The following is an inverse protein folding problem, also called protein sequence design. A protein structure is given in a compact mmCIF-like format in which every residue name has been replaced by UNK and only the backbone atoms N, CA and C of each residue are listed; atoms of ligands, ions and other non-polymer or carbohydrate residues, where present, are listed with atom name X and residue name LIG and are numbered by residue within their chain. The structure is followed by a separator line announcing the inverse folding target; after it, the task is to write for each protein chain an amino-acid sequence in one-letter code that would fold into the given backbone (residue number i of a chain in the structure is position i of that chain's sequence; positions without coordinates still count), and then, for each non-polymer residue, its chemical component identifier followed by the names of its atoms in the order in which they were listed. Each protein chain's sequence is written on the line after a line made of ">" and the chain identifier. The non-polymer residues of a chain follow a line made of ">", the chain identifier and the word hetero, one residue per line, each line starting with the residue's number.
data_IF_297478192931
#
_entry.id   IF_297478192931
#
_cell.length_a   1.000
_cell.length_b   1.000
_cell.length_c   1.000
_cell.angle_alpha   90.00
_cell.angle_beta   90.00
_cell.angle_gamma   90.00
#
_symmetry.space_group_name_H-M   'P 1'
#
loop_
_entity.id
_entity.type
_entity.pdbx_description
1 polymer ?
#
# COMPACT_ATOMS: atom_id res chain seq x y z
N UNK A 1 -80.07 -11.57 -24.43
CA UNK A 1 -79.70 -10.58 -24.29
C UNK A 1 -79.49 -9.78 -23.02
N UNK A 2 -80.64 -9.64 -22.49
CA UNK A 2 -79.92 -8.94 -21.19
C UNK A 2 -79.11 -10.12 -20.33
N UNK A 3 -79.13 -11.48 -20.45
CA UNK A 3 -78.11 -12.56 -19.54
C UNK A 3 -77.06 -12.75 -19.64
N UNK A 4 -76.93 -12.42 -21.02
CA UNK A 4 -75.36 -11.98 -21.80
C UNK A 4 -75.00 -11.12 -21.20
N UNK A 5 -75.16 -9.68 -21.20
CA UNK A 5 -75.03 -8.85 -20.17
C UNK A 5 -74.41 -8.64 -18.92
N UNK A 6 -75.65 -9.81 -17.98
CA UNK A 6 -75.37 -9.95 -16.43
C UNK A 6 -74.36 -10.63 -16.27
N UNK A 7 -74.19 -11.68 -17.09
CA UNK A 7 -72.71 -12.64 -17.09
C UNK A 7 -71.35 -12.27 -17.56
N UNK A 8 -71.73 -10.80 -18.25
CA UNK A 8 -70.49 -9.93 -18.34
C UNK A 8 -70.03 -9.04 -17.22
N UNK A 9 -71.04 -8.56 -16.52
CA UNK A 9 -70.91 -7.59 -15.92
C UNK A 9 -70.60 -8.28 -14.03
N UNK A 10 -71.03 -9.65 -14.25
CA UNK A 10 -70.16 -10.23 -12.68
C UNK A 10 -69.27 -10.86 -13.02
N UNK A 11 -68.55 -11.07 -13.99
CA UNK A 11 -66.93 -11.21 -14.60
C UNK A 11 -66.54 -10.12 -14.36
N UNK A 12 -66.56 -9.12 -14.87
CA UNK A 12 -66.11 -8.06 -14.67
C UNK A 12 -65.99 -7.15 -13.02
N UNK A 13 -66.83 -7.46 -12.26
CA UNK A 13 -66.69 -7.61 -10.67
C UNK A 13 -66.02 -8.26 -10.18
N UNK A 14 -65.49 -9.76 -10.31
CA UNK A 14 -64.94 -10.75 -10.41
C UNK A 14 -63.70 -10.14 -10.43
N UNK A 15 -63.48 -9.88 -12.06
CA UNK A 15 -61.87 -9.12 -11.93
C UNK A 15 -61.46 -7.82 -11.63
N UNK A 16 -62.74 -7.20 -11.21
CA UNK A 16 -62.36 -5.74 -10.28
C UNK A 16 -61.90 -5.82 -9.16
N UNK A 17 -62.43 -6.97 -8.62
CA UNK A 17 -61.63 -7.41 -7.21
C UNK A 17 -60.59 -8.31 -7.25
N UNK A 18 -59.92 -8.90 -8.23
CA UNK A 18 -58.96 -9.35 -8.08
C UNK A 18 -58.08 -8.30 -8.11
N UNK A 19 -58.02 -7.31 -9.34
CA UNK A 19 -56.89 -6.59 -10.16
C UNK A 19 -57.12 -5.45 -8.24
N UNK A 20 -58.05 -5.17 -7.61
CA UNK A 20 -57.72 -4.40 -6.40
C UNK A 20 -57.10 -5.13 -5.30
N UNK A 21 -56.87 -6.74 -5.21
CA UNK A 21 -56.39 -6.94 -4.02
C UNK A 21 -54.87 -7.03 -4.83
N UNK A 22 -54.73 -7.75 -6.18
CA UNK A 22 -53.55 -7.21 -6.45
C UNK A 22 -52.85 -5.76 -6.78
N UNK A 23 -53.19 -4.56 -6.46
CA UNK A 23 -52.89 -3.07 -6.51
C UNK A 23 -52.49 -3.14 -4.70
N UNK A 24 -53.50 -3.62 -3.92
CA UNK A 24 -53.18 -3.00 -2.32
C UNK A 24 -51.80 -4.14 -1.90
N UNK A 25 -51.44 -5.48 -2.75
CA UNK A 25 -49.98 -6.40 -3.02
C UNK A 25 -48.53 -5.61 -3.29
N UNK A 26 -49.12 -5.04 -4.52
CA UNK A 26 -48.02 -4.10 -5.02
C UNK A 26 -47.84 -3.02 -4.10
N UNK A 27 -48.91 -2.05 -3.96
CA UNK A 27 -48.46 -0.91 -2.98
C UNK A 27 -47.81 -1.63 -1.73
N UNK A 28 -48.00 -2.61 -0.67
CA UNK A 28 -47.39 -2.97 -0.06
C UNK A 28 -45.99 -3.53 -0.37
N UNK A 29 -45.68 -3.41 -1.13
CA UNK A 29 -44.08 -4.26 -2.19
C UNK A 29 -43.57 -2.92 -2.26
N UNK A 30 -44.08 -1.72 -2.87
CA UNK A 30 -43.30 -0.83 -3.33
C UNK A 30 -43.22 -0.27 -2.04
N UNK A 31 -43.73 -0.08 -1.32
CA UNK A 31 -43.64 0.66 0.43
C UNK A 31 -42.65 -0.18 1.04
N UNK A 32 -42.70 -1.31 0.77
CA UNK A 32 -41.60 -2.24 1.31
C UNK A 32 -39.86 -1.85 0.80
N UNK A 33 -40.08 -1.90 -0.68
CA UNK A 33 -38.88 -0.93 -1.41
C UNK A 33 -38.44 0.36 -0.82
N UNK A 34 -39.20 0.72 -0.59
CA UNK A 34 -38.85 2.65 -0.28
C UNK A 34 -38.07 2.70 0.91
N UNK A 35 -38.70 1.92 1.89
CA UNK A 35 -38.05 1.29 3.24
C UNK A 35 -36.56 0.77 3.44
N UNK A 36 -36.44 -0.20 2.30
CA UNK A 36 -35.29 -0.89 2.32
C UNK A 36 -34.46 0.53 1.23
N UNK A 37 -34.80 0.84 0.40
CA UNK A 37 -33.92 2.03 -0.12
C UNK A 37 -33.26 2.98 0.69
N UNK A 38 -34.18 3.62 1.89
CA UNK A 38 -33.72 4.33 2.82
C UNK A 38 -32.92 3.90 3.68
N UNK A 39 -32.65 2.63 4.09
CA UNK A 39 -32.15 1.73 5.05
C UNK A 39 -30.65 1.82 4.64
N UNK A 40 -30.48 1.45 3.30
CA UNK A 40 -29.43 1.51 2.69
C UNK A 40 -28.81 2.27 2.30
N UNK A 41 -29.64 3.85 1.98
CA UNK A 41 -28.67 5.36 1.68
C UNK A 41 -28.12 5.53 3.48
N UNK A 42 -28.85 5.15 4.10
CA UNK A 42 -27.95 5.35 5.92
C UNK A 42 -27.25 4.68 6.26
N UNK A 43 -26.96 3.51 5.90
CA UNK A 43 -26.44 2.59 6.08
C UNK A 43 -24.73 2.92 5.72
N UNK A 44 -24.97 3.07 4.27
CA UNK A 44 -24.21 4.01 3.31
C UNK A 44 -23.48 5.53 3.53
N UNK A 45 -24.25 6.11 3.98
CA UNK A 45 -23.99 7.21 4.23
C UNK A 45 -23.19 7.53 5.70
N UNK A 46 -23.48 6.53 6.54
CA UNK A 46 -23.11 6.59 8.05
C UNK A 46 -21.71 5.87 7.66
N UNK A 47 -21.29 4.61 7.25
CA UNK A 47 -20.26 3.63 6.69
C UNK A 47 -19.50 4.76 5.62
N UNK A 48 -19.88 5.46 4.81
CA UNK A 48 -18.46 6.67 4.01
C UNK A 48 -18.40 7.77 5.12
N UNK A 49 -19.25 8.25 5.69
CA UNK A 49 -18.77 8.98 7.02
C UNK A 49 -17.93 8.50 7.79
N UNK A 50 -17.65 7.51 8.48
CA UNK A 50 -16.94 6.68 9.45
C UNK A 50 -15.60 7.17 8.82
N UNK A 51 -15.70 6.44 7.62
CA UNK A 51 -14.24 5.90 6.65
C UNK A 51 -13.85 7.43 6.51
N UNK A 52 -14.53 8.91 6.03
CA UNK A 52 -14.08 10.25 5.42
C UNK A 52 -13.05 10.36 7.40
N UNK A 53 -13.78 10.55 8.00
CA UNK A 53 -13.58 11.00 9.33
C UNK A 53 -12.06 9.82 9.56
N UNK A 54 -11.83 8.86 9.96
CA UNK A 54 -10.59 7.78 9.69
C UNK A 54 -9.90 8.51 9.06
N UNK A 55 -10.28 8.40 7.68
CA UNK A 55 -8.60 8.94 6.28
C UNK A 55 -8.52 10.32 7.01
N UNK A 56 -9.21 11.16 7.17
CA UNK A 56 -8.51 12.44 7.83
C UNK A 56 -8.22 12.85 9.14
N UNK A 57 -8.05 11.68 9.66
CA UNK A 57 -7.92 12.00 10.99
C UNK A 57 -6.28 11.17 10.84
N UNK A 58 -5.94 10.15 10.11
CA UNK A 58 -4.89 9.77 9.58
C UNK A 58 -4.42 10.63 8.40
N UNK A 59 -4.97 11.24 7.64
CA UNK A 59 -4.22 12.10 6.75
C UNK A 59 -3.63 13.43 7.91
N UNK A 60 -4.08 13.87 8.64
CA UNK A 60 -3.94 15.15 9.82
C UNK A 60 -2.55 14.94 10.21
N UNK A 61 -2.39 13.41 10.88
CA UNK A 61 -1.67 13.24 11.80
C UNK A 61 -0.07 12.58 10.76
N UNK A 62 -0.40 12.56 9.71
CA UNK A 62 0.91 12.47 8.74
C UNK A 62 1.33 13.10 8.46
N UNK A 63 0.38 14.24 7.82
CA UNK A 63 0.67 15.65 7.45
C UNK A 63 1.64 16.76 8.85
N UNK A 64 1.07 16.16 9.83
CA UNK A 64 1.63 17.37 11.33
C UNK A 64 2.76 16.40 11.92
N UNK A 65 3.32 14.88 11.51
CA UNK A 65 4.41 14.65 11.60
C UNK A 65 5.38 14.87 10.74
N UNK A 66 4.94 15.36 9.37
CA UNK A 66 5.72 15.23 8.05
C UNK A 66 6.40 16.95 7.99
N UNK A 67 5.67 17.64 8.92
CA UNK A 67 6.10 19.31 9.16
C UNK A 67 7.08 19.30 9.93
N UNK A 68 6.79 18.34 11.31
CA UNK A 68 7.46 18.20 12.53
C UNK A 68 9.02 17.52 11.99
N UNK A 69 8.83 16.79 11.49
CA UNK A 69 10.20 16.27 10.98
C UNK A 69 10.98 17.04 9.69
N UNK A 70 10.21 17.65 9.06
CA UNK A 70 10.58 19.12 7.99
C UNK A 70 11.70 20.10 8.95
N UNK A 71 10.92 20.77 9.65
CA UNK A 71 11.12 21.54 10.53
C UNK A 71 12.47 20.92 11.31
N UNK A 72 12.81 19.87 12.16
CA UNK A 72 13.95 19.05 12.27
C UNK A 72 15.44 18.99 11.67
N UNK A 73 14.38 18.96 10.42
CA UNK A 73 15.70 18.69 9.22
C UNK A 73 16.47 19.78 8.65
N UNK A 74 15.14 20.95 8.85
CA UNK A 74 16.19 22.51 8.37
C UNK A 74 17.20 22.37 9.73
N UNK A 75 16.88 22.23 11.25
CA UNK A 75 17.97 22.82 12.09
C UNK A 75 19.15 21.80 12.10
N UNK A 76 18.88 20.77 11.63
CA UNK A 76 20.07 19.80 11.31
C UNK A 76 21.09 20.06 10.45
N UNK A 77 20.11 20.74 9.37
CA UNK A 77 20.85 21.16 7.94
C UNK A 77 21.49 22.72 8.42
N UNK A 78 21.10 23.34 8.95
CA UNK A 78 21.68 24.88 9.33
C UNK A 78 22.78 24.29 10.67
N UNK A 79 23.14 23.53 11.17
CA UNK A 79 23.62 22.80 12.54
C UNK A 79 25.18 22.64 11.48
N UNK A 80 25.07 21.33 10.61
CA UNK A 80 25.62 20.86 9.51
C UNK A 80 26.87 22.24 8.52
N UNK A 81 25.89 23.10 8.41
CA UNK A 81 26.63 24.70 7.44
C UNK A 81 27.43 25.17 8.24
N UNK A 82 27.01 25.24 9.69
CA UNK A 82 27.98 25.95 10.97
C UNK A 82 29.22 25.16 11.06
N UNK A 83 29.03 23.92 11.31
CA UNK A 83 30.01 23.01 11.16
C UNK A 83 31.15 23.09 9.81
N UNK A 84 30.90 23.37 9.08
CA UNK A 84 31.23 23.23 7.69
C UNK A 84 31.77 24.42 7.54
N UNK A 85 31.37 25.55 7.63
CA UNK A 85 32.30 26.89 7.63
C UNK A 85 33.39 26.99 9.19
N UNK A 86 33.19 26.54 10.33
CA UNK A 86 34.37 26.11 11.01
C UNK A 86 35.51 25.66 10.54
N UNK A 87 35.35 24.61 10.35
CA UNK A 87 36.21 23.21 9.31
C UNK A 87 36.83 23.87 8.25
N UNK A 88 35.99 24.71 7.73
CA UNK A 88 36.84 25.82 6.88
C UNK A 88 37.61 26.72 7.16
N UNK A 89 37.43 27.26 8.51
CA UNK A 89 38.02 27.93 8.86
C UNK A 89 39.27 27.68 9.78
N UNK A 90 39.32 26.62 10.21
CA UNK A 90 40.41 25.84 11.01
C UNK A 90 41.46 25.92 9.48
N UNK A 91 40.83 25.20 8.52
CA UNK A 91 41.59 24.02 7.65
C UNK A 91 42.67 25.64 6.70
N UNK A 92 41.84 26.71 6.50
CA UNK A 92 42.48 27.93 6.26
C UNK A 92 43.89 28.25 7.24
N UNK A 93 43.82 28.10 8.32
CA UNK A 93 45.08 28.28 9.36
C UNK A 93 45.92 27.49 8.80
N UNK A 94 45.71 26.09 8.87
CA UNK A 94 46.22 24.84 8.95
C UNK A 94 47.47 25.24 7.38
N UNK A 95 46.37 25.46 6.58
CA UNK A 95 47.12 25.50 5.12
C UNK A 95 47.98 26.87 5.31
N UNK A 96 47.65 28.01 5.72
CA UNK A 96 48.77 29.07 6.05
C UNK A 96 49.92 28.45 6.73
N UNK A 97 50.13 27.72 7.84
CA UNK A 97 50.90 27.11 8.60
C UNK A 97 52.01 26.38 8.17
N UNK A 98 51.31 25.81 7.02
CA UNK A 98 52.13 25.21 5.89
C UNK A 98 53.23 25.92 5.32
N UNK A 99 52.17 27.13 4.51
CA UNK A 99 52.76 27.72 3.33
C UNK A 99 53.60 28.47 4.04
N UNK A 100 54.00 29.01 5.32
CA UNK A 100 54.95 30.08 6.02
C UNK A 100 56.35 28.89 6.13
N UNK A 101 56.85 27.61 6.04
CA UNK A 101 57.78 27.25 6.13
C UNK A 101 58.10 27.20 7.24
N UNK A 102 57.45 26.76 8.12
CA UNK A 102 57.88 26.41 9.56
C UNK A 102 58.31 25.00 9.21
N UNK A 103 58.99 24.23 8.69
CA UNK A 103 59.56 22.75 8.68
C UNK A 103 61.12 22.92 7.68
N UNK A 104 62.08 23.91 8.18
CA UNK A 104 63.37 23.28 7.63
C UNK A 104 63.82 22.17 8.72
N UNK A 105 63.13 21.35 8.26
CA UNK A 105 63.88 20.21 8.77
C UNK A 105 63.15 18.81 8.24
N UNK A 106 64.01 18.15 7.53
CA UNK A 106 64.18 16.66 7.09
C UNK A 106 62.98 15.90 7.63
N UNK A 107 62.50 14.93 7.10
CA UNK A 107 61.36 14.07 7.20
C UNK A 107 61.78 12.99 7.78
N UNK A 108 61.71 13.26 9.54
CA UNK A 108 61.38 12.39 10.45
C UNK A 108 59.96 11.90 10.04
N UNK A 109 60.03 10.73 10.19
CA UNK A 109 58.47 9.96 10.19
C UNK A 109 58.43 10.19 12.26
N UNK A 110 57.34 11.15 12.30
CA UNK A 110 56.45 11.11 13.24
C UNK A 110 55.31 10.75 13.35
N UNK A 111 54.43 9.86 13.84
CA UNK A 111 53.47 9.38 13.41
C UNK A 111 52.84 10.41 14.42
N UNK A 112 52.41 11.34 14.00
CA UNK A 112 51.02 12.48 14.48
C UNK A 112 49.62 11.03 14.43
N UNK A 113 49.28 11.48 15.19
CA UNK A 113 47.95 10.65 15.97
C UNK A 113 46.99 11.38 14.79
N UNK A 114 46.82 10.90 13.66
CA UNK A 114 45.76 11.24 12.77
C UNK A 114 44.62 10.55 13.02
N UNK A 115 43.78 11.44 13.30
CA UNK A 115 41.94 11.11 13.85
C UNK A 115 42.21 9.57 12.95
N UNK A 116 41.78 8.47 13.92
CA UNK A 116 41.70 7.68 13.36
C UNK A 116 40.85 7.08 12.40
N UNK A 117 41.00 6.37 10.64
CA UNK A 117 40.03 6.43 10.13
C UNK A 117 39.17 5.83 10.34
N UNK A 118 39.03 4.88 10.95
CA UNK A 118 38.46 3.85 11.73
C UNK A 118 36.74 4.76 12.44
N UNK A 119 37.05 5.73 12.85
CA UNK A 119 36.29 6.69 13.44
C UNK A 119 35.15 7.33 12.23
N UNK A 120 35.62 7.65 10.78
CA UNK A 120 34.87 7.88 9.94
C UNK A 120 34.73 6.97 9.07
N UNK A 121 35.09 5.75 8.98
CA UNK A 121 34.67 4.34 8.62
C UNK A 121 33.39 3.91 9.43
N UNK A 122 33.40 3.97 10.73
CA UNK A 122 32.02 4.04 11.47
C UNK A 122 31.29 4.15 11.68
N UNK A 123 31.48 5.96 10.55
CA UNK A 123 30.28 6.82 10.92
C UNK A 123 29.91 6.63 9.50
N UNK A 124 30.45 6.37 8.29
CA UNK A 124 30.32 5.74 7.36
C UNK A 124 29.44 4.69 6.97
N UNK A 125 30.06 3.68 7.88
CA UNK A 125 29.05 2.18 7.95
C UNK A 125 27.82 2.42 8.65
N UNK A 126 27.45 3.51 9.53
CA UNK A 126 26.46 3.78 10.70
C UNK A 126 25.22 4.84 9.22
N UNK A 127 26.15 5.24 8.33
CA UNK A 127 25.19 6.13 7.34
C UNK A 127 24.99 5.02 6.17
N UNK A 128 25.92 3.84 6.33
CA UNK A 128 25.20 3.15 5.39
C UNK A 128 24.13 1.69 5.62
N UNK A 129 24.62 1.51 6.71
CA UNK A 129 23.73 0.49 7.92
C UNK A 129 22.39 1.49 8.48
N UNK A 130 22.03 2.56 8.46
CA UNK A 130 21.16 3.49 8.78
C UNK A 130 20.40 3.01 7.06
N UNK A 131 19.69 1.94 7.14
CA UNK A 131 18.65 1.01 5.90
C UNK A 131 17.79 2.06 5.33
N UNK A 132 17.53 3.32 5.25
CA UNK A 132 16.38 3.57 4.69
C UNK A 132 16.34 3.98 3.36
N UNK A 133 17.18 3.46 2.45
CA UNK A 133 17.48 3.55 0.87
C UNK A 133 16.97 2.55 0.46
N UNK A 134 17.49 1.22 1.03
CA UNK A 134 17.27 0.42 0.55
C UNK A 134 16.11 -0.78 0.49
N UNK A 135 15.43 -0.68 1.54
CA UNK A 135 13.94 -1.06 2.49
C UNK A 135 13.11 -0.19 1.56
N UNK A 136 13.31 1.20 1.45
CA UNK A 136 12.10 1.89 0.31
C UNK A 136 11.74 1.28 -0.86
N UNK A 137 13.32 1.24 -1.42
CA UNK A 137 13.76 0.69 -2.83
C UNK A 137 12.36 -1.23 -2.47
N UNK A 138 12.85 -1.70 -1.89
CA UNK A 138 12.15 -2.99 -1.48
C UNK A 138 11.06 -2.93 -1.64
N UNK A 139 10.50 -1.99 -0.63
CA UNK A 139 9.02 -2.14 -0.89
C UNK A 139 8.35 -1.07 -1.67
N UNK A 140 8.67 -0.37 -2.98
CA UNK A 140 8.26 0.63 -3.81
C UNK A 140 8.57 -1.00 -5.18
N UNK A 141 9.38 -2.31 -4.89
CA UNK A 141 9.51 -3.04 -5.77
C UNK A 141 8.42 -4.22 -5.62
N UNK A 142 7.82 -4.56 -4.09
CA UNK A 142 6.84 -5.21 -3.55
C UNK A 142 5.67 -4.50 -4.28
N UNK A 143 5.59 -3.19 -4.31
CA UNK A 143 4.23 -2.36 -4.48
C UNK A 143 3.76 -2.57 -6.13
N UNK A 144 5.10 -2.78 -6.73
CA UNK A 144 4.98 -3.29 -8.68
C UNK A 144 5.23 -4.18 -8.95
N UNK A 145 5.21 -5.16 -7.75
CA UNK A 145 5.67 -6.46 -8.45
C UNK A 145 4.06 -7.25 -9.39
N UNK A 146 4.34 -7.50 -10.30
CA UNK A 146 3.14 -7.92 -11.25
C UNK A 146 3.46 -9.65 -11.98
N UNK A 147 2.36 -10.38 -12.03
CA UNK A 147 2.56 -11.60 -12.75
C UNK A 147 3.58 -11.52 -13.90
N UNK A 148 5.15 -11.13 -14.09
CA UNK A 148 5.73 -11.17 -15.12
C UNK A 148 5.50 -12.22 -16.20
N UNK A 149 5.53 -13.81 -15.65
CA UNK A 149 4.91 -14.99 -16.20
C UNK A 149 3.98 -15.51 -15.78
N UNK A 150 4.57 -16.58 -14.70
CA UNK A 150 3.58 -17.55 -14.14
C UNK A 150 3.50 -17.01 -12.68
N UNK A 151 2.61 -17.31 -12.17
CA UNK A 151 1.89 -17.62 -10.95
C UNK A 151 3.28 -17.66 -9.76
N UNK A 152 3.61 -18.71 -10.42
CA UNK A 152 4.92 -19.55 -9.12
C UNK A 152 6.06 -18.79 -9.23
N UNK A 153 6.43 -17.98 -9.87
CA UNK A 153 8.02 -17.43 -10.67
C UNK A 153 7.52 -15.81 -9.68
N UNK A 154 5.90 -15.26 -9.59
CA UNK A 154 5.35 -14.67 -8.89
C UNK A 154 5.52 -14.68 -7.31
N UNK A 155 5.03 -15.80 -6.67
CA UNK A 155 5.23 -16.47 -5.45
C UNK A 155 6.85 -16.29 -5.08
N UNK A 156 7.49 -17.29 -6.16
CA UNK A 156 8.95 -16.81 -5.49
C UNK A 156 9.79 -15.74 -5.45
N UNK A 157 9.46 -14.84 -6.04
CA UNK A 157 10.12 -13.20 -6.26
C UNK A 157 9.59 -12.60 -4.88
N UNK A 158 7.85 -12.46 -4.71
CA UNK A 158 7.15 -12.24 -3.10
C UNK A 158 8.11 -12.82 -2.29
N UNK A 159 8.24 -14.28 -2.05
CA UNK A 159 8.83 -14.84 -0.69
C UNK A 159 10.02 -14.13 -0.76
N UNK A 160 11.24 -13.68 -1.60
CA UNK A 160 12.06 -13.35 -1.73
C UNK A 160 12.13 -11.99 -1.02
N UNK A 161 11.69 -10.82 -1.53
CA UNK A 161 11.36 -9.64 -1.22
C UNK A 161 10.34 -9.79 0.28
N UNK A 162 9.61 -10.56 0.93
CA UNK A 162 9.26 -10.44 2.17
C UNK A 162 10.42 -10.67 3.16
N UNK A 163 11.69 -11.22 2.81
CA UNK A 163 12.81 -11.92 3.91
C UNK A 163 13.80 -10.65 3.97
N UNK A 164 13.38 -9.82 2.32
CA UNK A 164 14.52 -8.29 3.00
C UNK A 164 13.93 -7.13 3.52
N UNK A 165 12.75 -7.23 3.90
CA UNK A 165 11.58 -6.34 4.78
C UNK A 165 11.42 -6.69 6.30
N UNK A 166 12.56 -6.35 6.92
CA UNK A 166 12.18 -6.79 8.16
C UNK A 166 11.05 -6.11 9.64
N UNK A 167 10.59 -5.40 8.63
CA UNK A 167 9.67 -4.89 9.47
C UNK A 167 7.93 -4.82 8.88
N UNK A 168 7.60 -5.99 8.14
CA UNK A 168 6.51 -6.24 7.03
C UNK A 168 5.79 -6.84 8.19
N UNK A 169 4.21 -6.66 8.59
CA UNK A 169 3.56 -6.88 9.30
C UNK A 169 2.68 -8.11 8.27
N UNK A 170 2.45 -8.99 8.99
CA UNK A 170 1.12 -10.11 8.14
C UNK A 170 0.00 -9.50 8.04
N UNK A 171 -0.73 -8.40 7.84
CA UNK A 171 -1.37 -7.92 7.75
C UNK A 171 -1.07 -7.12 6.40
N UNK A 172 -0.06 -6.00 6.28
CA UNK A 172 0.80 -5.61 4.94
C UNK A 172 1.09 -6.56 3.93
N UNK A 173 1.47 -7.60 4.21
CA UNK A 173 2.11 -8.78 3.62
C UNK A 173 0.55 -9.63 2.88
N UNK A 174 -0.37 -10.10 3.64
CA UNK A 174 -1.32 -10.52 2.84
C UNK A 174 -1.69 -9.27 1.91
N UNK A 175 -2.07 -8.39 1.98
CA UNK A 175 -2.71 -7.82 1.36
C UNK A 175 -1.93 -7.63 0.16
N UNK A 176 -0.81 -6.94 -0.06
CA UNK A 176 0.67 -7.22 -1.50
C UNK A 176 0.29 -8.58 -2.08
N UNK A 177 0.51 -9.61 -1.30
CA UNK A 177 0.68 -11.21 -2.20
C UNK A 177 -0.46 -11.21 -2.77
N UNK A 178 -2.22 -10.63 -2.47
CA UNK A 178 -3.17 -10.83 -3.15
C UNK A 178 -3.39 -9.85 -4.52
N UNK A 179 -3.09 -8.16 -3.82
CA UNK A 179 -2.81 -7.57 -5.03
C UNK A 179 -1.60 -7.33 -6.44
N UNK A 180 -0.99 -8.16 -6.44
CA UNK A 180 -0.32 -8.79 -7.14
C UNK A 180 -0.09 -10.18 -8.24
N UNK A 181 -1.66 -10.61 -7.56
CA UNK A 181 -1.58 -11.92 -7.80
C UNK A 181 -2.74 -11.66 -9.68
N UNK A 182 -2.14 -12.74 -9.93
CA UNK A 182 -3.42 -12.64 -11.37
C UNK A 182 -4.68 -12.94 -10.84
N UNK A 183 -6.11 -12.10 -11.64
CA UNK A 183 -7.21 -12.30 -11.14
C UNK A 183 -8.07 -13.53 -10.72
N UNK A 184 -7.74 -14.31 -11.69
CA UNK A 184 -8.10 -15.79 -11.98
C UNK A 184 -7.28 -16.72 -10.51
N UNK A 185 -5.77 -16.49 -10.26
CA UNK A 185 -5.41 -17.19 -9.57
C UNK A 185 -5.59 -16.52 -7.72
N UNK A 186 -6.32 -15.11 -7.70
CA UNK A 186 -7.27 -14.50 -6.31
C UNK A 186 -8.41 -15.72 -6.03
N UNK A 187 -9.22 -15.47 -7.37
CA UNK A 187 -10.43 -16.43 -7.21
C UNK A 187 -10.45 -17.46 -7.17
N UNK A 188 -9.45 -18.30 -7.45
CA UNK A 188 -8.86 -19.76 -7.05
C UNK A 188 -9.26 -19.66 -5.44
N UNK A 189 -7.93 -18.98 -5.16
CA UNK A 189 -7.39 -18.89 -3.11
C UNK A 189 -8.84 -18.76 -2.85
N UNK A 190 -9.88 -17.90 -2.97
CA UNK A 190 -11.05 -17.50 -2.54
C UNK A 190 -11.74 -18.73 -2.26
N UNK A 191 -12.04 -19.53 -3.98
CA UNK A 191 -12.76 -20.83 -3.32
C UNK A 191 -12.65 -21.79 -2.60
N UNK A 192 -11.37 -21.66 -2.42
CA UNK A 192 -10.61 -23.00 -1.39
C UNK A 192 -11.02 -22.45 -0.06
N UNK A 193 -11.24 -21.13 -0.09
CA UNK A 193 -11.27 -20.70 1.57
C UNK A 193 -10.36 -20.53 2.09
N UNK A 194 -9.12 -19.93 1.37
CA UNK A 194 -7.74 -19.87 1.88
C UNK A 194 -7.23 -18.42 2.28
N UNK A 195 -7.47 -17.88 3.60
CA UNK A 195 -6.77 -16.79 3.95
C UNK A 195 -5.70 -16.53 4.56
N UNK A 196 -5.10 -17.97 4.92
CA UNK A 196 -3.44 -17.77 5.52
C UNK A 196 -2.78 -17.61 4.67
N UNK A 197 -1.55 -16.42 4.49
CA UNK A 197 -0.69 -15.89 3.45
C UNK A 197 0.44 -17.09 3.54
N UNK A 198 0.77 -18.15 4.44
CA UNK A 198 1.73 -18.99 4.17
C UNK A 198 0.79 -20.63 3.46
N UNK A 199 0.04 -20.89 3.35
CA UNK A 199 -1.17 -21.35 2.61
C UNK A 199 -1.22 -21.27 1.34
N UNK A 200 -1.71 -19.42 1.83
CA UNK A 200 -1.73 -19.26 0.10
C UNK A 200 -0.47 -18.70 -1.17
N UNK A 201 0.68 -19.03 -0.38
CA UNK A 201 1.55 -18.84 -1.26
C UNK A 201 2.62 -20.44 -1.70
N UNK A 202 1.71 -21.53 -0.52
CA UNK A 202 2.28 -23.01 -1.00
C UNK A 202 1.10 -23.23 -2.05
N UNK A 203 0.00 -23.03 -1.79
CA UNK A 203 -1.41 -23.40 -2.74
C UNK A 203 -1.02 -22.81 -4.60
N UNK A 204 -0.78 -21.24 -4.29
CA UNK A 204 -0.18 -20.70 -5.56
C UNK A 204 0.73 -20.94 -6.20
N UNK A 205 1.65 -21.67 -6.10
CA UNK A 205 2.35 -22.37 -6.66
C UNK A 205 2.16 -23.79 -7.50
N UNK A 206 1.23 -24.45 -7.14
CA UNK A 206 0.70 -25.37 -7.41
C UNK A 206 -0.46 -24.97 -8.91
N UNK A 207 -0.72 -24.07 -8.77
CA UNK A 207 -1.62 -23.71 -9.96
C UNK A 207 -1.02 -23.84 -11.60
N UNK A 208 -1.86 -24.21 -12.05
CA UNK A 208 -1.34 -24.29 -13.72
C UNK A 208 -1.81 -23.72 -14.60
N UNK A 209 -0.85 -22.72 -14.90
CA UNK A 209 -1.60 -21.90 -15.71
C UNK A 209 -1.23 -22.28 -17.57
N UNK A 210 -2.70 -22.79 -17.90
CA UNK A 210 -2.68 -22.86 -19.42
C UNK A 210 -2.70 -21.69 -20.18
N UNK A 211 -1.29 -21.67 -20.98
CA UNK A 211 -0.75 -20.87 -22.28
C UNK A 211 -1.96 -21.27 -23.15
N UNK A 212 -1.88 -19.94 -23.98
CA UNK A 212 -2.60 -19.16 -24.88
C UNK A 212 -2.95 -20.53 -25.94
N UNK A 213 -3.83 -21.46 -26.11
CA UNK A 213 -4.38 -22.11 -27.35
C UNK A 213 -3.77 -21.57 -28.56
N UNK A 214 -2.42 -22.20 -28.91
CA UNK A 214 -2.22 -21.56 -30.48
C UNK A 214 -3.28 -22.83 -31.20
N UNK A 215 -4.16 -22.10 -31.46
CA UNK A 215 -4.93 -22.33 -32.93
C UNK A 215 -4.45 -22.62 -33.75
N UNK A 216 -3.58 -23.79 -34.09
CA UNK A 216 -3.03 -24.52 -35.42
C UNK A 216 -4.08 -24.71 -36.18
N UNK A 217 -4.77 -23.82 -36.77
CA UNK A 217 -5.78 -23.69 -38.30
C UNK A 217 -4.58 -24.65 -38.87
N UNK A 218 -5.00 -25.85 -39.11
CA UNK A 218 -4.95 -27.36 -40.36
C UNK A 218 -6.38 -27.57 -40.68
#
# INVERSE_FOLDING_TARGET
>A
MLSALENREGNLEESLGDMKVTLELIEGCTYGFDLMEEKIREFVLDSLGANAENMNGLVHSTVKNLAERGNALEDMVLAMKKEIEELKGEFTIYKAALSNGMLNSRPKQQATDVPKLDKFQSILLMFLSCGGYTENETRVQLCHLTPQDTVRQYVWAFSKLMLQISDLSKKEASYWFENGLKPWAIHELHRQGIIELTIAMTEAKTFVELGPMKDKLE
#
